data_IF_270382325853
#
_entry.id   IF_270382325853
#
_cell.length_a   1.000
_cell.length_b   1.000
_cell.length_c   1.000
_cell.angle_alpha   90.00
_cell.angle_beta   90.00
_cell.angle_gamma   90.00
#
_symmetry.space_group_name_H-M   'P 1'
#
loop_
_entity.id
_entity.type
_entity.pdbx_description
1 polymer ?
#
# COMPACT_ATOMS: atom_id res chain seq x y z
N UNK A 1 -25.70 4.85 3.07
CA UNK A 1 -24.76 5.42 2.42
C UNK A 1 -23.85 6.07 2.69
N UNK A 2 -23.91 7.29 3.26
CA UNK A 2 -23.17 8.21 3.39
C UNK A 2 -22.40 8.23 4.43
N UNK A 3 -22.30 7.32 5.32
CA UNK A 3 -21.03 6.82 6.47
C UNK A 3 -20.16 6.20 5.94
N UNK A 4 -20.51 4.73 5.04
CA UNK A 4 -19.44 4.54 4.47
C UNK A 4 -18.25 4.88 3.85
N UNK A 5 -18.70 6.41 2.66
CA UNK A 5 -18.37 7.06 1.99
C UNK A 5 -17.42 8.24 2.86
N UNK A 6 -18.03 8.40 4.19
CA UNK A 6 -16.82 9.39 4.81
C UNK A 6 -16.01 8.40 5.39
N UNK A 7 -16.12 7.08 5.82
CA UNK A 7 -15.32 6.41 6.47
C UNK A 7 -14.09 6.47 5.56
N UNK A 8 -14.37 5.74 4.24
CA UNK A 8 -13.93 5.88 3.33
C UNK A 8 -12.80 6.80 2.91
N UNK A 9 -13.26 8.09 3.23
CA UNK A 9 -12.73 9.29 2.69
C UNK A 9 -11.60 9.62 4.12
N UNK A 10 -11.30 9.39 5.03
CA UNK A 10 -10.60 9.45 6.58
C UNK A 10 -9.68 8.33 6.52
N UNK A 11 -9.73 6.82 5.69
CA UNK A 11 -8.93 5.84 5.35
C UNK A 11 -8.12 6.38 4.40
N UNK A 12 -8.16 7.28 3.50
CA UNK A 12 -7.97 7.45 1.86
C UNK A 12 -6.50 8.88 2.87
N UNK A 13 -6.87 9.53 3.68
CA UNK A 13 -6.18 10.32 4.30
C UNK A 13 -4.99 9.86 4.67
N UNK A 14 -5.28 9.09 5.48
CA UNK A 14 -4.64 8.24 6.57
C UNK A 14 -3.13 7.81 5.84
N UNK A 15 -4.00 7.09 4.37
CA UNK A 15 -2.91 6.44 3.10
C UNK A 15 -2.10 7.59 2.90
N UNK A 16 -2.65 8.74 3.01
CA UNK A 16 -1.94 9.84 1.99
C UNK A 16 -1.13 10.90 3.02
N UNK A 17 -1.16 10.97 4.18
CA UNK A 17 -0.07 11.42 4.91
C UNK A 17 1.19 10.24 4.71
N UNK A 18 0.91 8.90 4.49
CA UNK A 18 2.00 8.06 4.72
C UNK A 18 2.30 8.04 2.97
N UNK A 19 1.89 8.27 2.15
CA UNK A 19 2.49 8.38 0.59
C UNK A 19 3.30 9.94 0.77
N UNK A 20 2.30 11.44 1.67
CA UNK A 20 3.69 11.80 1.70
C UNK A 20 5.24 11.71 1.97
N UNK A 21 5.29 11.00 3.21
CA UNK A 21 6.82 10.88 3.48
C UNK A 21 7.61 10.18 2.40
N UNK A 22 6.68 9.15 1.64
CA UNK A 22 7.70 8.19 0.14
C UNK A 22 7.74 9.49 -0.69
N UNK A 23 7.01 10.21 -1.00
CA UNK A 23 7.13 11.38 -1.69
C UNK A 23 8.32 12.37 -1.50
N UNK A 24 8.39 12.88 -0.45
CA UNK A 24 9.46 13.08 -0.02
C UNK A 24 10.85 12.86 0.15
N UNK A 25 10.83 11.51 0.04
CA UNK A 25 11.82 10.57 0.62
C UNK A 25 11.98 10.58 -1.14
N UNK A 26 11.40 10.28 -2.31
CA UNK A 26 11.46 10.09 -3.60
C UNK A 26 12.47 11.56 -4.15
N UNK A 27 11.55 12.45 -3.91
CA UNK A 27 12.55 13.76 -4.18
C UNK A 27 13.92 14.02 -3.22
N UNK A 28 13.78 13.02 -2.33
CA UNK A 28 15.15 13.30 -1.55
C UNK A 28 16.35 12.63 -2.38
N UNK A 29 15.84 11.22 -2.97
CA UNK A 29 16.89 10.72 -3.46
C UNK A 29 17.54 11.06 -4.91
N UNK A 30 18.70 11.58 -4.36
CA UNK A 30 19.86 11.37 -5.64
C UNK A 30 19.65 9.83 -6.52
N UNK A 31 20.08 10.34 -7.73
CA UNK A 31 19.69 8.58 -8.45
C UNK A 31 21.57 7.94 -8.08
N UNK A 32 21.23 7.30 -6.91
CA UNK A 32 22.81 6.49 -7.29
C UNK A 32 22.69 5.66 -8.36
N UNK A 33 24.13 6.11 -8.84
CA UNK A 33 24.74 6.32 -10.10
C UNK A 33 24.27 5.08 -10.99
N UNK A 34 24.22 5.58 -12.10
CA UNK A 34 23.82 4.88 -13.41
C UNK A 34 22.26 4.50 -14.00
N UNK A 35 21.48 5.98 -14.09
CA UNK A 35 20.96 6.03 -15.08
C UNK A 35 20.32 7.65 -14.81
N UNK A 36 20.83 8.36 -15.85
CA UNK A 36 19.85 9.67 -15.94
C UNK A 36 18.72 9.08 -16.56
N UNK A 37 17.35 10.26 -16.07
CA UNK A 37 16.33 9.92 -17.02
C UNK A 37 16.47 10.08 -18.49
N UNK A 38 16.80 8.60 -18.76
CA UNK A 38 17.83 8.46 -20.32
C UNK A 38 16.48 8.55 -21.48
N UNK A 39 16.45 9.78 -22.29
CA UNK A 39 15.61 10.82 -22.58
C UNK A 39 15.41 9.67 -23.81
N UNK A 40 15.83 8.74 -24.16
CA UNK A 40 15.76 7.95 -26.06
C UNK A 40 14.86 6.99 -25.84
N UNK A 41 14.57 6.02 -24.82
CA UNK A 41 13.79 4.56 -24.78
C UNK A 41 13.17 4.15 -23.93
N UNK A 42 13.53 4.37 -22.51
CA UNK A 42 12.49 4.09 -21.33
C UNK A 42 11.71 5.02 -21.11
N UNK A 43 11.73 6.25 -22.31
CA UNK A 43 10.06 7.53 -21.97
C UNK A 43 9.10 7.11 -22.78
N UNK A 44 9.37 6.26 -23.42
CA UNK A 44 8.27 5.56 -24.05
C UNK A 44 7.54 4.72 -23.75
N UNK A 45 8.03 3.63 -22.94
CA UNK A 45 7.40 2.70 -22.00
C UNK A 45 6.78 3.18 -21.00
N UNK A 46 7.72 4.05 -20.45
CA UNK A 46 7.05 4.75 -18.97
C UNK A 46 6.13 5.62 -19.38
N UNK A 47 5.83 6.35 -20.14
CA UNK A 47 4.84 6.91 -20.75
C UNK A 47 3.74 6.12 -20.89
N UNK A 48 3.64 4.73 -21.55
CA UNK A 48 2.84 4.38 -22.35
C UNK A 48 2.30 3.39 -20.40
N UNK A 49 2.72 3.11 -20.17
CA UNK A 49 3.05 2.26 -18.91
C UNK A 49 2.06 3.14 -17.61
N UNK A 50 2.19 4.45 -17.86
CA UNK A 50 1.50 5.40 -17.02
C UNK A 50 0.31 5.40 -17.57
N UNK A 51 0.03 5.99 -18.96
CA UNK A 51 -1.21 5.85 -19.67
C UNK A 51 -2.17 4.69 -19.65
N UNK A 52 -1.17 3.82 -19.24
CA UNK A 52 -2.41 2.63 -18.95
C UNK A 52 -2.97 2.50 -17.84
N UNK A 53 -1.83 2.86 -16.35
CA UNK A 53 -2.82 3.10 -15.24
C UNK A 53 -3.73 4.46 -15.04
N UNK A 54 -3.98 5.29 -16.29
CA UNK A 54 -4.49 6.15 -15.91
C UNK A 54 -5.92 6.10 -16.79
N UNK A 55 -5.91 4.78 -17.83
CA UNK A 55 -6.82 4.15 -18.73
C UNK A 55 -7.88 3.20 -17.72
N UNK A 56 -7.23 2.84 -17.03
CA UNK A 56 -8.00 1.89 -15.71
C UNK A 56 -8.28 2.36 -14.61
N UNK A 57 -8.76 3.89 -14.54
CA UNK A 57 -9.08 4.87 -13.79
C UNK A 57 -8.17 4.86 -12.63
N UNK A 58 -7.00 4.59 -12.76
CA UNK A 58 -5.96 4.66 -11.77
C UNK A 58 -5.17 6.23 -11.13
N UNK A 59 -4.03 6.24 -10.90
CA UNK A 59 -3.31 7.40 -10.73
C UNK A 59 -2.01 7.13 -10.87
N UNK A 60 -0.94 7.95 -11.13
CA UNK A 60 0.53 7.61 -11.22
C UNK A 60 1.19 8.71 -10.66
N UNK A 61 2.18 8.61 -9.88
CA UNK A 61 2.96 9.81 -9.07
C UNK A 61 4.47 9.97 -10.03
N UNK A 62 4.54 11.08 -10.36
CA UNK A 62 5.55 10.90 -11.22
C UNK A 62 6.77 11.95 -10.76
N UNK A 63 8.02 11.51 -11.00
CA UNK A 63 9.33 12.45 -10.71
C UNK A 63 9.75 13.01 -12.36
N UNK A 64 10.26 14.36 -11.99
CA UNK A 64 10.85 14.89 -13.14
C UNK A 64 11.97 15.06 -12.83
N UNK A 65 12.41 15.54 -14.33
CA UNK A 65 14.00 16.53 -14.11
C UNK A 65 14.42 17.44 -13.15
N UNK A 66 13.42 18.08 -12.67
CA UNK A 66 13.53 19.50 -11.34
C UNK A 66 13.26 18.65 -9.96
N UNK A 67 13.13 17.07 -10.25
CA UNK A 67 13.02 16.49 -8.76
C UNK A 67 11.66 16.42 -8.12
N UNK A 68 10.79 16.96 -8.71
CA UNK A 68 9.30 17.27 -8.35
C UNK A 68 8.27 16.10 -8.28
N UNK A 69 7.75 16.24 -7.35
CA UNK A 69 6.76 14.20 -7.33
C UNK A 69 5.59 15.39 -7.33
N UNK A 70 4.85 14.60 -8.63
CA UNK A 70 3.38 14.99 -8.48
C UNK A 70 2.39 14.21 -8.62
N UNK A 71 1.46 13.75 -8.59
CA UNK A 71 0.01 12.95 -8.98
C UNK A 71 -0.63 13.60 -10.12
N UNK A 72 -0.32 12.51 -11.06
CA UNK A 72 -1.33 12.80 -12.86
C UNK A 72 -2.41 11.58 -12.47
N UNK A 73 -4.04 11.72 -12.26
CA UNK A 73 -5.34 11.09 -12.22
C UNK A 73 -5.96 10.86 -13.49
N UNK A 74 -6.90 10.00 -13.90
CA UNK A 74 -7.47 9.43 -15.25
C UNK A 74 -8.13 10.89 -15.60
N UNK A 75 -8.17 11.21 -16.45
CA UNK A 75 -8.47 12.31 -17.75
C UNK A 75 -7.72 13.41 -17.18
N UNK A 76 -6.56 13.64 -17.03
CA UNK A 76 -5.17 14.53 -16.91
C UNK A 76 -4.13 14.16 -17.63
N UNK A 77 -3.61 15.29 -18.80
CA UNK A 77 -2.96 14.62 -19.69
C UNK A 77 -1.37 14.23 -18.82
N UNK A 78 -0.75 13.69 -19.35
CA UNK A 78 0.62 13.24 -18.94
C UNK A 78 1.54 14.76 -19.13
N UNK A 79 2.66 15.11 -18.03
CA UNK A 79 3.54 15.69 -19.06
C UNK A 79 4.33 15.48 -20.19
N UNK A 80 4.91 16.75 -21.03
CA UNK A 80 4.99 16.32 -22.02
C UNK A 80 7.09 16.09 -21.79
N UNK A 81 7.65 16.81 -20.76
CA UNK A 81 8.74 15.94 -20.28
C UNK A 81 8.85 14.78 -19.62
N UNK A 82 10.27 14.55 -19.80
CA UNK A 82 10.32 13.04 -19.20
C UNK A 82 10.25 13.21 -17.77
N UNK A 83 9.91 11.99 -17.20
CA UNK A 83 9.70 11.34 -15.93
C UNK A 83 10.05 9.89 -15.50
N UNK A 84 9.72 9.72 -14.32
CA UNK A 84 9.32 8.59 -13.71
C UNK A 84 8.51 7.93 -12.97
N UNK A 85 7.74 7.00 -13.38
CA UNK A 85 6.68 6.55 -12.23
C UNK A 85 7.51 6.15 -11.10
N UNK A 86 7.57 6.77 -9.42
CA UNK A 86 7.94 6.74 -8.30
C UNK A 86 6.51 5.98 -7.48
N UNK A 87 5.51 6.04 -8.05
CA UNK A 87 4.39 5.76 -6.90
C UNK A 87 2.98 5.31 -8.13
N UNK A 88 1.96 4.04 -7.57
CA UNK A 88 1.14 3.37 -8.31
C UNK A 88 -0.26 3.87 -7.32
N UNK A 89 -1.09 4.24 -8.14
CA UNK A 89 -2.46 4.11 -7.25
C UNK A 89 -3.17 3.74 -8.46
N UNK A 90 -3.76 2.66 -8.09
CA UNK A 90 -4.81 1.57 -8.89
C UNK A 90 -5.92 0.98 -7.73
N UNK A 91 -6.55 2.50 -6.96
CA UNK A 91 -7.90 2.90 -6.43
C UNK A 91 -8.89 2.76 -7.38
N UNK A 92 -9.09 2.12 -8.10
CA UNK A 92 -10.30 1.90 -9.40
C UNK A 92 -11.38 2.34 -8.66
N UNK A 93 -12.49 3.26 -9.01
CA UNK A 93 -13.74 2.87 -8.36
C UNK A 93 -14.71 1.82 -8.86
N UNK A 94 -15.29 1.65 -7.86
CA UNK A 94 -16.26 0.23 -7.42
C UNK A 94 -17.19 -0.07 -8.69
N UNK A 95 -17.39 0.99 -9.58
CA UNK A 95 -18.08 0.91 -10.78
C UNK A 95 -17.71 0.75 -12.09
N UNK A 96 -16.27 0.37 -11.93
CA UNK A 96 -15.13 0.04 -13.17
C UNK A 96 -14.97 -1.70 -12.98
N UNK A 97 -15.78 -2.35 -12.46
CA UNK A 97 -15.03 -3.76 -11.45
C UNK A 97 -15.38 -4.72 -12.49
N UNK A 98 -16.13 -4.51 -13.30
CA UNK A 98 -15.85 -5.81 -14.36
C UNK A 98 -14.51 -5.93 -15.20
N UNK A 99 -14.36 -4.69 -15.84
CA UNK A 99 -12.92 -4.04 -16.70
C UNK A 99 -11.54 -4.33 -15.55
N UNK A 100 -11.79 -3.43 -14.38
CA UNK A 100 -10.29 -4.16 -13.25
C UNK A 100 -9.85 -5.21 -13.84
N UNK A 101 -10.80 -6.36 -13.66
CA UNK A 101 -10.15 -7.45 -13.29
C UNK A 101 -9.15 -7.80 -14.88
N UNK A 102 -9.49 -7.70 -15.92
CA UNK A 102 -9.27 -7.87 -17.42
C UNK A 102 -7.84 -6.99 -17.23
N UNK A 103 -7.89 -5.90 -17.01
CA UNK A 103 -7.02 -4.62 -16.70
C UNK A 103 -5.89 -5.16 -16.21
N UNK A 104 -5.62 -5.62 -15.08
CA UNK A 104 -4.71 -6.37 -14.22
C UNK A 104 -3.20 -7.65 -14.76
N UNK A 105 -3.76 -8.05 -16.21
CA UNK A 105 -3.51 -8.70 -16.95
C UNK A 105 -2.53 -7.78 -17.63
N UNK A 106 -2.51 -6.33 -18.27
CA UNK A 106 -1.89 -5.15 -18.69
C UNK A 106 -0.86 -4.76 -17.89
N UNK A 107 -0.60 -5.20 -16.41
CA UNK A 107 0.29 -4.68 -15.35
C UNK A 107 1.71 -5.61 -15.76
N UNK A 108 1.39 -6.24 -15.95
CA UNK A 108 2.67 -7.61 -16.50
C UNK A 108 3.31 -6.85 -17.81
N UNK A 109 2.76 -6.55 -18.09
CA UNK A 109 3.24 -5.98 -20.10
C UNK A 109 3.97 -4.70 -20.05
N UNK A 110 3.47 -4.28 -18.83
CA UNK A 110 4.35 -2.63 -18.32
C UNK A 110 5.62 -2.94 -16.77
N UNK A 111 5.62 -4.05 -16.49
CA UNK A 111 6.76 -4.36 -15.44
C UNK A 111 7.90 -3.80 -15.01
N UNK A 112 8.74 -3.84 -16.52
CA UNK A 112 10.15 -3.08 -16.96
C UNK A 112 10.06 -1.30 -16.88
N UNK A 113 8.68 -0.98 -17.04
CA UNK A 113 8.33 0.60 -16.93
C UNK A 113 8.32 0.95 -15.35
N UNK A 114 7.90 -0.34 -14.37
CA UNK A 114 7.91 0.34 -12.72
C UNK A 114 8.21 -0.02 -11.99
N UNK A 115 9.88 -0.26 -12.59
CA UNK A 115 11.68 -0.75 -11.71
C UNK A 115 11.42 0.40 -10.95
N UNK A 116 11.12 1.43 -11.10
CA UNK A 116 11.34 2.56 -10.15
C UNK A 116 10.17 3.15 -9.29
N UNK A 117 9.18 2.46 -9.12
CA UNK A 117 8.34 2.36 -8.31
C UNK A 117 8.67 2.46 -6.92
N UNK A 118 8.25 2.64 -5.51
CA UNK A 118 8.68 2.79 -4.77
C UNK A 118 7.20 2.48 -3.24
N UNK A 119 6.12 2.47 -4.26
CA UNK A 119 4.75 2.55 -3.31
C UNK A 119 3.82 2.09 -4.81
N UNK A 120 3.32 1.41 -3.85
CA UNK A 120 2.11 1.19 -4.55
C UNK A 120 0.32 0.77 -3.59
N UNK A 121 -0.76 1.22 -4.10
CA UNK A 121 -1.58 1.39 -3.67
C UNK A 121 -3.02 0.50 -4.31
N UNK A 122 -3.72 -0.28 -4.14
CA UNK A 122 -5.03 -0.82 -4.21
C UNK A 122 -6.25 -0.89 -3.37
N UNK A 123 -7.00 -0.88 -3.63
CA UNK A 123 -8.55 -0.51 -2.85
C UNK A 123 -9.33 -0.83 -3.89
N UNK A 124 -10.57 -1.87 -3.04
CA UNK A 124 -11.30 -2.76 -3.86
C UNK A 124 -11.27 -3.53 -4.56
N UNK A 125 -10.09 -4.34 -4.33
CA UNK A 125 -9.52 -4.94 -5.63
C UNK A 125 -10.53 -6.71 -4.63
N UNK A 126 -11.37 -6.90 -4.92
CA UNK A 126 -12.29 -8.68 -4.40
C UNK A 126 -11.53 -9.75 -4.84
N UNK A 127 -10.30 -9.47 -5.77
CA UNK A 127 -9.36 -10.41 -6.94
C UNK A 127 -8.00 -10.54 -6.84
N UNK A 128 -7.24 -9.34 -6.00
CA UNK A 128 -5.81 -9.76 -6.18
C UNK A 128 -5.34 -11.22 -4.77
N UNK A 129 -5.88 -12.18 -5.68
CA UNK A 129 -5.62 -13.45 -5.28
C UNK A 129 -3.89 -13.91 -4.95
N UNK A 130 -3.43 -13.44 -6.06
CA UNK A 130 -1.88 -13.66 -6.27
C UNK A 130 -1.51 -11.87 -6.35
N UNK A 131 -0.33 -11.64 -5.61
CA UNK A 131 0.48 -10.31 -5.66
C UNK A 131 2.11 -10.69 -5.76
N UNK A 132 1.91 -11.73 -6.59
CA UNK A 132 3.47 -12.31 -7.01
C UNK A 132 4.25 -11.02 -8.25
N UNK A 133 3.56 -10.07 -9.21
CA UNK A 133 3.89 -9.58 -10.41
C UNK A 133 4.35 -8.43 -9.30
N UNK A 134 4.16 -8.37 -8.03
CA UNK A 134 4.86 -7.46 -6.98
C UNK A 134 6.51 -7.41 -7.01
N UNK A 135 6.85 -9.09 -7.39
CA UNK A 135 8.33 -9.33 -7.22
C UNK A 135 9.22 -9.02 -7.95
N UNK A 136 8.82 -8.12 -8.93
CA UNK A 136 9.03 -8.18 -10.21
C UNK A 136 9.31 -6.10 -10.00
N UNK A 137 9.26 -5.79 -8.81
CA UNK A 137 9.38 -4.38 -8.28
C UNK A 137 10.76 -4.21 -7.65
N UNK A 138 11.81 -4.51 -7.74
CA UNK A 138 12.95 -4.21 -7.00
C UNK A 138 12.91 -3.16 -5.99
N UNK A 139 12.51 -1.87 -5.87
CA UNK A 139 12.93 -0.92 -5.35
C UNK A 139 10.89 -0.35 -4.25
N UNK A 140 10.08 -1.62 -4.29
CA UNK A 140 8.89 -1.19 -3.85
C UNK A 140 9.70 -1.08 -2.35
N UNK A 141 8.99 -0.27 -1.36
CA UNK A 141 8.88 0.50 0.06
C UNK A 141 7.83 0.03 0.76
N UNK A 142 6.55 0.68 -0.14
CA UNK A 142 5.15 0.75 0.51
C UNK A 142 4.21 -0.01 0.27
N UNK A 143 3.58 -1.27 0.43
CA UNK A 143 1.93 -1.62 -0.07
C UNK A 143 1.16 -1.43 0.90
N UNK A 144 0.25 -1.08 -0.17
CA UNK A 144 -0.84 -0.62 0.40
C UNK A 144 -1.90 -1.66 0.00
N UNK A 145 -3.04 -1.81 0.83
CA UNK A 145 -3.96 -3.21 0.29
C UNK A 145 -5.48 -2.82 1.49
N UNK A 146 -6.46 -2.16 0.24
CA UNK A 146 -7.35 -1.93 0.72
C UNK A 146 -8.66 -2.75 0.56
N UNK A 147 -9.62 -2.96 1.37
CA UNK A 147 -10.86 -3.76 0.91
C UNK A 147 -10.83 -5.35 0.32
N UNK A 148 -9.92 -5.92 0.46
CA UNK A 148 -9.26 -7.27 0.25
C UNK A 148 -10.44 -8.22 1.48
N UNK A 149 -11.66 -8.82 0.87
CA UNK A 149 -12.46 -9.71 1.63
C UNK A 149 -12.13 -11.34 1.67
N UNK A 150 -10.69 -11.71 0.94
CA UNK A 150 -10.83 -12.80 0.69
C UNK A 150 -9.27 -13.12 0.75
N UNK A 151 -8.42 -13.80 1.28
CA UNK A 151 -6.95 -13.90 1.86
C UNK A 151 -5.97 -13.38 0.66
N UNK A 152 -5.58 -12.35 0.61
CA UNK A 152 -4.91 -11.67 -0.09
C UNK A 152 -3.52 -12.27 -0.04
N UNK A 153 -3.25 -13.31 -0.67
CA UNK A 153 -2.00 -14.23 -0.52
C UNK A 153 -0.84 -12.84 -0.22
N UNK A 154 0.10 -12.50 1.13
CA UNK A 154 0.77 -11.66 0.77
C UNK A 154 2.28 -12.21 1.18
N UNK A 155 2.06 -14.03 0.98
CA UNK A 155 3.68 -14.44 0.58
C UNK A 155 4.44 -13.98 -0.08
N UNK A 156 3.36 -13.56 -1.11
CA UNK A 156 4.59 -12.43 -2.53
C UNK A 156 5.37 -11.50 -1.76
N UNK A 157 5.08 -11.02 -0.76
CA UNK A 157 5.10 -9.68 -0.07
C UNK A 157 7.10 -9.95 0.61
N UNK A 158 7.12 -11.07 0.86
CA UNK A 158 8.22 -11.60 1.41
C UNK A 158 9.29 -11.91 0.67
N UNK A 159 9.09 -11.94 -0.42
CA UNK A 159 10.06 -11.88 -1.76
C UNK A 159 10.58 -10.03 -2.29
N UNK A 160 10.12 -8.96 -1.26
CA UNK A 160 10.28 -7.94 -1.58
C UNK A 160 11.79 -7.00 -0.53
N UNK A 161 12.62 -7.35 -0.88
CA UNK A 161 13.80 -6.62 -0.39
C UNK A 161 14.04 -5.08 -0.21
N UNK A 162 12.91 -4.61 -0.16
CA UNK A 162 13.43 -2.99 0.21
C UNK A 162 11.51 -2.76 1.16
N UNK A 163 10.72 -3.55 0.78
CA UNK A 163 9.59 -3.27 1.58
C UNK A 163 9.32 -3.11 3.21
N UNK A 164 9.42 -2.39 3.74
CA UNK A 164 9.42 -1.49 5.34
C UNK A 164 8.18 -1.05 5.96
N UNK A 165 6.73 -1.57 4.82
CA UNK A 165 5.95 -0.58 5.56
C UNK A 165 4.74 -1.64 4.54
N UNK A 166 3.67 -2.06 5.32
CA UNK A 166 2.84 -2.51 4.91
C UNK A 166 1.51 -2.24 5.43
N UNK A 167 0.37 -1.64 4.77
CA UNK A 167 -0.83 -1.03 5.18
C UNK A 167 -1.89 -1.94 4.85
N UNK A 168 -2.96 -3.08 5.63
CA UNK A 168 -3.82 -3.55 5.17
C UNK A 168 -5.07 -3.18 5.81
N UNK A 169 -6.17 -3.14 5.13
CA UNK A 169 -7.74 -3.25 5.90
C UNK A 169 -8.54 -4.89 5.72
N UNK A 170 -9.27 -4.58 6.52
CA UNK A 170 -10.35 -6.22 6.14
C UNK A 170 -9.29 -7.37 6.40
N UNK A 171 -8.15 -7.66 6.76
CA UNK A 171 -7.55 -8.45 6.98
C UNK A 171 -8.18 -9.79 7.44
N UNK A 172 -7.85 -11.10 7.23
CA UNK A 172 -8.42 -11.88 7.54
C UNK A 172 -7.15 -12.62 8.23
N UNK A 173 -7.83 -13.34 9.86
CA UNK A 173 -7.08 -13.48 10.69
C UNK A 173 -5.96 -14.98 10.15
N UNK A 174 -6.60 -15.80 9.35
CA UNK A 174 -5.60 -16.48 8.97
C UNK A 174 -4.06 -16.19 8.16
N UNK A 175 -4.29 -14.72 7.37
CA UNK A 175 -3.53 -14.02 6.93
C UNK A 175 -2.12 -13.61 7.69
N UNK A 176 -2.43 -14.07 9.36
CA UNK A 176 -1.41 -13.58 10.04
C UNK A 176 -0.02 -14.34 10.10
N UNK A 177 -0.14 -15.48 9.36
CA UNK A 177 0.89 -16.63 10.15
C UNK A 177 2.03 -16.17 8.73
N UNK A 178 1.88 -15.08 7.68
CA UNK A 178 2.31 -14.94 6.92
C UNK A 178 3.36 -14.08 7.17
N UNK A 179 2.92 -12.86 8.15
CA UNK A 179 3.93 -11.50 8.70
C UNK A 179 5.29 -11.99 9.32
N UNK A 180 5.32 -12.85 9.96
CA UNK A 180 6.85 -13.21 10.43
C UNK A 180 7.68 -13.36 9.39
N UNK A 181 7.50 -13.74 7.93
CA UNK A 181 8.25 -13.51 6.55
C UNK A 181 8.58 -12.55 6.04
N UNK A 182 7.92 -11.49 6.49
CA UNK A 182 8.44 -9.99 6.22
C UNK A 182 9.64 -9.42 6.65
N UNK A 183 10.47 -10.02 6.84
CA UNK A 183 12.02 -9.84 7.79
C UNK A 183 12.24 -7.94 7.63
N UNK A 184 12.36 -7.63 6.90
CA UNK A 184 12.62 -6.06 6.67
C UNK A 184 11.69 -5.20 6.55
N UNK A 185 10.15 -5.85 7.19
CA UNK A 185 9.61 -4.71 7.90
C UNK A 185 9.30 -3.67 9.04
N UNK A 186 9.11 -2.93 8.93
CA UNK A 186 9.28 -1.59 9.99
C UNK A 186 7.98 -1.38 10.50
N UNK A 187 7.26 -0.96 9.32
CA UNK A 187 5.81 -0.47 9.92
C UNK A 187 4.69 -1.67 9.53
N UNK A 188 3.57 -2.01 10.14
CA UNK A 188 2.46 -2.73 10.02
C UNK A 188 1.30 -1.87 10.43
N UNK A 189 0.33 -1.38 9.49
CA UNK A 189 -0.54 -0.58 9.64
C UNK A 189 -2.31 -2.17 9.47
N UNK A 190 -2.76 -2.24 10.51
CA UNK A 190 -4.34 -3.12 9.97
C UNK A 190 -5.11 -1.87 10.38
N UNK A 191 -6.22 -1.51 9.49
CA UNK A 191 -7.16 -0.18 9.92
C UNK A 191 -8.13 -0.85 10.11
N UNK A 192 -8.15 -2.09 9.32
CA UNK A 192 -9.78 -2.58 9.73
C UNK A 192 -9.61 -4.48 9.61
N UNK A 193 -10.15 -5.00 10.20
CA UNK A 193 -9.93 -6.74 10.37
C UNK A 193 -10.44 -7.24 11.53
N UNK A 194 -10.93 -8.74 11.84
CA UNK A 194 -10.83 -9.31 13.09
C UNK A 194 -9.83 -9.37 13.67
N UNK A 195 -9.44 -8.45 14.50
CA UNK A 195 -7.89 -9.10 15.90
C UNK A 195 -8.36 -10.12 16.64
N UNK A 196 -8.02 -11.07 16.26
CA UNK A 196 -7.40 -11.85 17.04
C UNK A 196 -6.05 -11.88 17.84
N UNK A 197 -6.58 -11.48 19.28
CA UNK A 197 -5.88 -10.95 20.36
C UNK A 197 -4.26 -11.72 20.21
N UNK A 198 -4.35 -13.16 20.50
CA UNK A 198 -3.98 -14.50 21.15
C UNK A 198 -2.95 -14.47 19.86
N UNK A 199 -3.45 -14.82 18.71
CA UNK A 199 -2.98 -14.83 16.93
C UNK A 199 -1.78 -13.57 16.75
N UNK A 200 -2.43 -12.37 16.87
CA UNK A 200 -1.73 -11.38 16.71
C UNK A 200 -0.68 -11.07 17.51
N UNK A 201 -0.41 -11.30 18.98
CA UNK A 201 0.78 -11.40 20.13
C UNK A 201 1.29 -11.74 19.52
N UNK A 202 1.10 -13.34 19.42
CA UNK A 202 2.36 -14.62 18.98
C UNK A 202 3.16 -13.98 17.86
N UNK A 203 2.39 -13.60 16.91
CA UNK A 203 2.70 -12.90 15.18
C UNK A 203 4.09 -11.79 15.87
N UNK A 204 3.44 -11.06 15.96
CA UNK A 204 4.19 -9.47 16.76
C UNK A 204 5.63 -9.90 17.51
N UNK A 205 5.37 -10.76 18.49
CA UNK A 205 6.95 -11.22 19.20
C UNK A 205 8.05 -11.67 17.96
N UNK A 206 7.27 -12.72 17.14
CA UNK A 206 8.16 -13.32 15.56
C UNK A 206 9.00 -12.07 15.21
N UNK A 207 7.96 -10.90 15.08
CA UNK A 207 8.68 -9.66 13.93
C UNK A 207 9.89 -8.92 14.36
N UNK A 208 10.79 -9.11 15.11
CA UNK A 208 12.07 -8.71 15.56
C UNK A 208 12.05 -7.22 14.82
N UNK A 209 12.33 -7.14 13.52
CA UNK A 209 12.63 -6.05 12.80
C UNK A 209 11.21 -4.84 13.10
N UNK A 210 10.51 -5.16 13.12
CA UNK A 210 8.85 -4.35 13.47
C UNK A 210 9.11 -3.11 14.66
N UNK A 211 9.34 -2.06 13.85
CA UNK A 211 9.06 -0.76 14.61
C UNK A 211 7.79 -0.33 15.25
N UNK A 212 6.96 0.25 14.42
CA UNK A 212 5.67 0.53 15.05
C UNK A 212 4.64 -0.88 14.50
N UNK A 213 3.07 -0.77 15.16
CA UNK A 213 2.50 -1.06 14.82
C UNK A 213 1.09 -0.61 14.77
N UNK A 214 0.03 -0.33 13.84
CA UNK A 214 -1.02 0.57 13.89
C UNK A 214 -2.32 -0.37 14.16
N UNK A 215 -3.07 -0.35 15.13
CA UNK A 215 -4.04 -1.61 14.77
C UNK A 215 -5.66 -0.80 15.34
N UNK A 216 -6.73 -1.35 14.89
CA UNK A 216 -7.94 -0.66 14.80
C UNK A 216 -8.44 -0.86 16.96
N UNK A 217 -8.63 1.00 16.83
CA UNK A 217 -9.15 0.42 18.41
C UNK A 217 -10.42 -0.27 18.44
N UNK A 218 -10.21 -1.92 19.28
CA UNK A 218 -11.05 -2.64 19.64
C UNK A 218 -10.62 -3.23 20.77
N UNK A 219 -11.20 -3.85 21.52
CA UNK A 219 -11.22 -4.54 23.18
C UNK A 219 -10.01 -6.07 22.56
N UNK A 220 -10.01 -6.28 21.46
CA UNK A 220 -8.48 -7.51 21.40
C UNK A 220 -7.71 -6.75 20.65
N UNK A 221 -7.32 -5.19 19.87
CA UNK A 221 -6.42 -4.43 19.68
C UNK A 221 -5.52 -3.84 21.30
N UNK A 222 -6.68 -3.56 22.19
CA UNK A 222 -6.25 -3.38 23.30
C UNK A 222 -5.46 -4.29 24.19
N UNK A 223 -6.07 -5.49 23.81
CA UNK A 223 -5.15 -6.43 24.36
C UNK A 223 -3.97 -6.71 24.05
N UNK A 224 -3.79 -6.60 23.09
CA UNK A 224 -2.43 -6.99 21.90
C UNK A 224 -1.11 -5.79 22.38
N UNK A 225 -2.05 -4.13 22.95
CA UNK A 225 -1.08 -3.47 22.65
C UNK A 225 -0.74 -3.19 24.26
N UNK A 226 -1.70 -3.75 25.21
CA UNK A 226 -0.85 -4.37 26.88
C UNK A 226 -0.09 -5.09 26.93
N UNK A 227 -0.11 -6.16 25.83
CA UNK A 227 0.91 -6.98 26.37
C UNK A 227 2.37 -7.37 25.17
N UNK A 228 1.96 -6.72 23.91
CA UNK A 228 3.24 -5.92 23.73
C UNK A 228 4.12 -4.85 24.44
N UNK A 229 3.40 -3.95 25.15
CA UNK A 229 4.08 -3.48 26.26
C UNK A 229 5.01 -3.93 26.97
N UNK A 230 4.63 -5.14 27.42
CA UNK A 230 5.23 -5.64 28.33
C UNK A 230 6.81 -6.77 27.36
N UNK A 231 5.99 -7.42 26.23
CA UNK A 231 7.14 -8.58 25.96
C UNK A 231 7.74 -7.80 24.59
N UNK A 232 7.40 -6.52 24.41
CA UNK A 232 8.34 -5.54 23.32
C UNK A 232 8.25 -4.36 23.26
N UNK A 233 9.04 -3.46 24.41
CA UNK A 233 8.56 -2.32 25.39
C UNK A 233 9.51 -1.43 23.98
N UNK A 234 9.84 -1.77 23.02
CA UNK A 234 10.78 -0.79 21.79
C UNK A 234 9.87 -0.46 20.62
N UNK A 235 8.74 -1.51 20.41
CA UNK A 235 7.18 -1.51 19.62
C UNK A 235 6.52 -0.42 19.87
N UNK A 236 6.15 0.62 18.75
CA UNK A 236 5.52 1.76 18.97
C UNK A 236 4.22 1.19 18.90
N UNK A 237 2.79 0.69 19.25
CA UNK A 237 1.37 0.55 19.51
C UNK A 237 0.60 1.39 19.34
N UNK A 238 0.48 1.90 18.08
CA UNK A 238 -0.65 2.90 18.14
C UNK A 238 -2.05 2.00 17.68
N UNK A 239 -3.41 2.57 18.66
CA UNK A 239 -4.69 2.29 18.65
C UNK A 239 -4.76 3.76 17.73
N UNK A 240 -5.85 3.41 16.53
CA UNK A 240 -6.18 4.31 15.63
C UNK A 240 -7.99 4.06 16.14
N UNK A 241 -8.48 4.94 16.18
CA UNK A 241 -10.07 4.90 16.38
C UNK A 241 -10.43 4.41 14.69
N UNK A 242 -11.19 3.09 14.49
CA UNK A 242 -11.61 3.01 13.37
C UNK A 242 -13.10 3.59 14.08
N UNK A 243 -13.94 4.84 13.56
CA UNK A 243 -14.92 5.09 13.52
C UNK A 243 -16.12 3.88 13.46
N UNK A 244 -16.15 3.23 14.39
CA UNK A 244 -17.69 3.00 14.79
C UNK A 244 -18.32 3.70 14.59
N UNK A 245 -19.31 3.67 14.30
CA UNK A 245 -20.34 4.85 14.61
C UNK A 245 -22.02 3.94 15.01
N UNK A 246 -21.81 4.63 16.19
CA UNK A 246 -22.80 4.02 17.51
C UNK A 246 -23.09 2.81 18.25
N UNK A 247 -22.34 2.80 18.88
CA UNK A 247 -23.08 1.99 19.85
C UNK A 247 -24.28 2.96 20.04
N UNK A 248 -25.69 1.35 19.72
CA UNK A 248 -26.42 1.72 19.89
C UNK A 248 -27.05 1.38 21.33
N UNK A 249 -26.35 2.29 22.62
CA UNK A 249 -26.60 2.06 24.00
C UNK A 249 -27.89 2.67 23.92
N UNK A 250 -28.83 2.38 23.88
CA UNK A 250 -30.22 3.20 24.60
C UNK A 250 -31.81 2.89 23.45
N UNK A 251 -32.09 1.90 23.41
CA UNK A 251 -33.59 1.48 23.54
C UNK A 251 -33.70 0.17 23.66
#
# INVERSE_FOLDING_TARGET
>A
MEAEATRYKQRAEAAERELAGLKAKAAGRAPDGSRSIDNGTDSVAVRAAAQWVLQVGGAVELLDADKLVYSVSSGKPLPERPFQIVGLNLDVPKSSSSTALANFAGIREHLGAFRGVLWIRFRINWYIRNATFLEELPRLESVSIFGSSKATDIEALSALPKLTRLTVSHFPSDGYGHLPRLIVLRFLSIQEGTVVADELTQVLEKMAGLKAVELPDSGASRLVAARMKDLRPELSVRLVQTNRGGDNAGK
#
